data_IF_627332832499
#
_entry.id   IF_627332832499
#
_cell.length_a   1.000
_cell.length_b   1.000
_cell.length_c   1.000
_cell.angle_alpha   90.00
_cell.angle_beta   90.00
_cell.angle_gamma   90.00
#
_symmetry.space_group_name_H-M   'P 1'
#
loop_
_entity.id
_entity.type
_entity.pdbx_description
1 polymer ?
#
# COMPACT_ATOMS: atom_id res chain seq x y z
N UNK A 1 5.32 -3.98 3.77
CA UNK A 1 6.21 -4.31 2.77
C UNK A 1 5.05 -4.77 2.20
N UNK A 2 3.87 -4.62 1.38
CA UNK A 2 3.48 -5.64 0.86
C UNK A 2 2.94 -4.84 -0.46
N UNK A 3 3.77 -4.78 -1.26
CA UNK A 3 3.56 -4.88 -2.53
C UNK A 3 2.62 -6.03 -2.89
N UNK A 4 1.35 -6.01 -3.30
CA UNK A 4 0.76 -7.03 -4.05
C UNK A 4 1.70 -7.85 -5.21
N UNK A 5 1.59 -8.94 -5.39
CA UNK A 5 2.48 -9.69 -6.28
C UNK A 5 1.75 -9.37 -7.55
N UNK A 6 2.26 -9.31 -8.58
CA UNK A 6 1.54 -9.11 -10.02
C UNK A 6 1.03 -10.21 -10.50
N UNK A 7 0.33 -10.58 -10.68
CA UNK A 7 -0.50 -11.82 -11.49
C UNK A 7 -0.88 -11.77 -12.94
N UNK A 8 0.44 -12.18 -13.03
CA UNK A 8 1.11 -12.49 -15.10
C UNK A 8 -0.83 -12.40 -15.78
N UNK A 9 -1.26 -13.56 -14.98
CA UNK A 9 -2.40 -14.17 -15.73
C UNK A 9 -3.58 -13.57 -15.65
N UNK A 10 -3.87 -12.78 -14.61
CA UNK A 10 -4.78 -11.48 -14.61
C UNK A 10 -4.31 -9.77 -15.37
N UNK A 11 -2.90 -9.79 -15.54
CA UNK A 11 -2.35 -8.31 -15.86
C UNK A 11 -3.19 -7.69 -14.57
N UNK A 12 -2.98 -7.95 -13.43
CA UNK A 12 -3.33 -7.12 -12.72
C UNK A 12 -2.32 -6.24 -11.29
N UNK A 13 -2.09 -5.44 -10.72
CA UNK A 13 -2.01 -5.32 -9.82
C UNK A 13 -2.61 -4.90 -8.65
N UNK A 14 -2.68 -6.18 -7.77
CA UNK A 14 -4.45 -6.27 -6.65
C UNK A 14 -3.62 -6.68 -5.80
N UNK A 15 -3.05 -6.28 -4.27
CA UNK A 15 -3.41 -7.12 -3.65
C UNK A 15 -4.51 -7.14 -2.98
N UNK A 16 -5.76 -6.55 -3.57
CA UNK A 16 -6.81 -6.86 -3.89
C UNK A 16 -7.64 -7.41 -4.67
N UNK A 17 -8.41 -8.85 -4.58
CA UNK A 17 -8.92 -9.82 -5.28
C UNK A 17 -10.09 -9.00 -6.51
N UNK A 18 -10.27 -8.13 -5.96
CA UNK A 18 -11.28 -7.54 -7.27
C UNK A 18 -11.00 -6.23 -8.42
N UNK A 19 -11.37 -6.17 -9.06
CA UNK A 19 -11.64 -5.25 -10.70
C UNK A 19 -11.08 -3.61 -10.28
N UNK A 20 -10.97 -3.63 -8.32
CA UNK A 20 -10.86 -2.29 -7.99
C UNK A 20 -9.66 -1.41 -8.15
N UNK A 21 -9.38 -0.67 -9.15
CA UNK A 21 -7.62 0.25 -9.29
C UNK A 21 -7.93 0.97 -7.45
N UNK A 22 -6.55 1.51 -7.15
CA UNK A 22 -6.11 1.72 -6.17
C UNK A 22 -6.94 3.32 -5.87
N UNK A 23 -6.76 4.36 -7.44
CA UNK A 23 -7.11 5.41 -7.09
C UNK A 23 -8.94 5.38 -7.31
N UNK A 24 -9.91 3.87 -7.38
CA UNK A 24 -11.13 4.03 -7.17
C UNK A 24 -11.50 3.65 -5.80
N UNK A 25 -10.48 2.80 -5.19
CA UNK A 25 -10.39 2.67 -3.77
C UNK A 25 -10.51 3.91 -3.11
N UNK A 26 -9.31 5.11 -3.17
CA UNK A 26 -9.01 6.39 -2.44
C UNK A 26 -10.75 7.06 -2.82
N UNK A 27 -11.38 7.25 -3.54
CA UNK A 27 -12.70 7.74 -4.30
C UNK A 27 -13.57 7.21 -3.03
N UNK A 28 -14.14 6.08 -3.05
CA UNK A 28 -14.66 5.15 -2.35
C UNK A 28 -14.59 5.29 -0.77
N UNK A 29 -13.46 5.12 0.04
CA UNK A 29 -13.22 6.21 1.18
C UNK A 29 -13.08 7.67 1.52
N UNK A 30 -13.52 8.50 0.18
CA UNK A 30 -13.95 9.88 0.20
C UNK A 30 -12.37 10.44 0.44
N UNK A 31 -11.69 10.46 -0.08
CA UNK A 31 -9.67 10.90 0.11
C UNK A 31 -8.78 10.51 -1.32
N UNK A 32 -7.96 11.40 -1.27
CA UNK A 32 -7.35 11.69 -2.07
C UNK A 32 -5.81 11.25 -1.90
N UNK A 33 -5.19 10.50 -3.48
CA UNK A 33 -4.03 9.51 -3.58
C UNK A 33 -2.92 10.88 -2.97
N UNK A 34 -2.14 10.47 -1.99
CA UNK A 34 -0.84 11.07 -1.53
C UNK A 34 0.16 11.31 -2.30
N UNK A 35 0.25 11.26 -3.52
CA UNK A 35 1.52 11.25 -4.49
C UNK A 35 2.57 10.13 -4.13
N UNK A 36 2.71 9.25 -3.38
CA UNK A 36 3.22 8.35 -3.00
C UNK A 36 3.07 6.79 -4.26
N UNK A 37 4.56 6.46 -4.72
CA UNK A 37 4.43 5.13 -5.44
C UNK A 37 4.95 3.97 -4.58
N UNK A 38 4.54 2.96 -4.93
CA UNK A 38 5.16 1.60 -5.05
C UNK A 38 5.86 1.23 -5.97
N UNK A 39 7.02 0.40 -5.70
CA UNK A 39 7.86 -0.03 -6.61
C UNK A 39 7.20 -1.04 -7.64
N UNK A 40 7.48 -0.80 -9.36
CA UNK A 40 6.46 -1.48 -10.06
C UNK A 40 6.96 -3.16 -10.35
N UNK A 41 6.01 -4.03 -10.42
CA UNK A 41 6.87 -5.69 -10.45
C UNK A 41 7.89 -6.17 -11.34
N UNK A 42 8.61 -6.97 -11.34
CA UNK A 42 9.76 -7.41 -11.52
C UNK A 42 9.69 -7.83 -13.47
N UNK A 43 10.29 -7.11 -14.48
CA UNK A 43 11.65 -6.71 -14.28
C UNK A 43 11.68 -5.30 -13.95
N UNK A 44 10.60 -4.66 -14.33
CA UNK A 44 10.16 -3.11 -14.02
C UNK A 44 10.62 -2.35 -13.11
N UNK A 45 10.81 -3.03 -12.08
CA UNK A 45 11.08 -2.48 -10.82
C UNK A 45 12.73 -1.85 -10.78
N UNK A 46 13.50 -2.48 -11.75
CA UNK A 46 14.97 -2.08 -11.96
C UNK A 46 15.26 -1.47 -13.44
N UNK A 47 13.86 -0.92 -14.31
CA UNK A 47 14.17 -0.57 -15.59
C UNK A 47 13.75 0.65 -15.51
N UNK A 48 14.20 1.57 -16.89
CA UNK A 48 13.49 2.67 -16.84
C UNK A 48 12.58 3.01 -17.94
N UNK A 49 11.77 1.76 -18.15
CA UNK A 49 10.87 1.36 -19.68
C UNK A 49 9.68 2.56 -19.21
N UNK A 50 9.65 2.97 -20.12
CA UNK A 50 8.14 4.08 -19.79
C UNK A 50 7.48 3.55 -19.61
N UNK A 51 6.37 4.27 -18.78
CA UNK A 51 4.68 3.66 -18.63
C UNK A 51 3.78 3.30 -20.00
N UNK A 52 3.26 2.24 -20.47
CA UNK A 52 2.58 1.94 -21.65
C UNK A 52 0.99 1.85 -20.85
N UNK A 53 -0.05 1.75 -21.62
CA UNK A 53 -1.49 1.39 -20.78
C UNK A 53 -1.53 0.54 -21.71
N UNK A 54 -0.56 0.18 -22.45
CA UNK A 54 -1.11 -1.61 -23.42
C UNK A 54 0.05 -2.40 -22.69
N UNK A 55 0.86 -2.05 -21.45
CA UNK A 55 1.24 -3.24 -20.84
C UNK A 55 1.03 -2.70 -19.30
N UNK A 56 0.21 -3.09 -18.49
CA UNK A 56 0.52 -2.30 -17.05
C UNK A 56 1.15 -2.89 -16.33
N UNK A 57 2.43 -3.41 -16.31
CA UNK A 57 3.08 -3.89 -15.50
C UNK A 57 4.18 -3.13 -15.72
N UNK A 58 4.30 -1.95 -16.55
CA UNK A 58 5.56 -1.15 -17.18
C UNK A 58 4.49 0.55 -16.03
N UNK A 59 3.27 0.07 -15.83
CA UNK A 59 2.75 1.15 -14.92
C UNK A 59 3.31 1.59 -13.49
N UNK A 60 3.23 3.00 -13.22
CA UNK A 60 3.37 3.46 -11.89
C UNK A 60 2.26 3.01 -10.88
N UNK A 61 2.91 2.49 -9.80
CA UNK A 61 1.38 1.88 -8.88
C UNK A 61 1.27 2.49 -7.95
N UNK A 62 0.23 3.72 -7.66
CA UNK A 62 -0.47 4.71 -6.63
C UNK A 62 0.32 3.89 -5.30
N UNK A 63 0.77 4.12 -4.23
CA UNK A 63 0.91 3.76 -2.64
C UNK A 63 -0.62 3.33 -2.13
N UNK A 64 -0.97 2.44 -1.55
CA UNK A 64 -2.18 2.52 -1.30
C UNK A 64 -2.04 1.43 0.23
N UNK A 65 -2.14 2.28 1.59
CA UNK A 65 -1.85 1.75 2.85
C UNK A 65 -3.35 0.64 3.09
N UNK A 66 -3.58 -0.47 3.03
CA UNK A 66 -4.65 -1.45 3.39
C UNK A 66 -4.67 -0.94 4.52
N UNK A 67 -6.13 -0.70 4.64
CA UNK A 67 -6.87 -1.22 6.09
C UNK A 67 -6.84 -2.64 6.96
N UNK A 68 -6.07 -2.64 8.00
CA UNK A 68 -5.80 -3.64 8.68
C UNK A 68 -7.40 -4.38 9.47
N UNK A 69 -7.22 -5.35 9.84
CA UNK A 69 -8.74 -6.00 10.18
C UNK A 69 -8.85 -5.93 11.93
N UNK A 70 -10.09 -6.07 12.19
CA UNK A 70 -10.47 -5.13 13.09
C UNK A 70 -10.21 -6.55 14.25
N UNK A 71 -9.82 -5.84 15.25
CA UNK A 71 -9.59 -6.93 17.04
C UNK A 71 -11.10 -7.73 16.94
N UNK A 72 -12.26 -6.95 16.96
CA UNK A 72 -13.44 -7.34 16.99
C UNK A 72 -14.51 -8.05 16.15
N UNK A 73 -13.49 -8.49 14.82
CA UNK A 73 -13.97 -9.43 14.43
C UNK A 73 -14.14 -11.18 14.61
N UNK A 74 -12.93 -11.19 15.50
CA UNK A 74 -12.72 -12.79 16.18
C UNK A 74 -12.78 -11.89 17.63
N UNK A 75 -14.24 -11.93 18.86
CA UNK A 75 -14.26 -11.30 19.87
C UNK A 75 -13.63 -12.11 20.81
N UNK A 76 -13.65 -13.42 20.69
CA UNK A 76 -13.46 -14.53 21.70
C UNK A 76 -12.27 -15.48 21.06
N UNK A 77 -11.36 -14.84 19.98
CA UNK A 77 -10.10 -15.96 19.55
C UNK A 77 -8.97 -14.85 20.58
N UNK A 78 -8.66 -14.80 21.70
CA UNK A 78 -7.51 -14.25 22.71
C UNK A 78 -5.79 -14.59 21.42
N UNK A 79 -6.35 -15.26 20.57
CA UNK A 79 -4.77 -15.60 19.87
C UNK A 79 -4.51 -14.79 18.87
N UNK A 80 -6.54 -14.03 18.07
CA UNK A 80 -6.59 -13.45 17.21
C UNK A 80 -6.18 -11.85 18.06
N UNK A 81 -6.69 -11.32 19.16
CA UNK A 81 -6.50 -10.40 19.54
C UNK A 81 -5.10 -9.90 19.96
N UNK A 82 -4.68 -10.80 20.79
CA UNK A 82 -2.90 -10.90 21.15
C UNK A 82 -1.96 -10.11 19.52
N UNK A 83 -2.76 -11.36 18.38
CA UNK A 83 -1.61 -11.02 16.96
C UNK A 83 -1.99 -9.54 16.79
N UNK A 84 -3.34 -9.07 16.86
CA UNK A 84 -3.73 -7.93 16.66
C UNK A 84 -3.28 -6.43 17.17
N UNK A 85 -2.52 -7.07 18.53
CA UNK A 85 -2.53 -6.69 19.88
C UNK A 85 -0.70 -6.37 20.21
N UNK A 86 -0.22 -7.04 19.40
CA UNK A 86 1.57 -7.05 19.75
C UNK A 86 1.84 -6.10 18.93
N UNK A 87 2.82 -5.48 19.98
CA UNK A 87 3.86 -4.25 19.76
C UNK A 87 3.23 -3.58 18.33
N UNK A 88 1.70 -3.09 18.04
CA UNK A 88 1.50 -2.89 17.03
C UNK A 88 0.67 -1.41 16.83
N UNK A 89 1.78 -0.83 17.91
CA UNK A 89 0.81 0.79 18.17
C UNK A 89 0.84 1.31 16.24
N UNK A 90 1.12 0.56 15.58
CA UNK A 90 1.52 1.26 13.98
C UNK A 90 0.00 0.49 13.49
N UNK A 91 -0.84 0.09 13.97
CA UNK A 91 -1.87 -0.79 13.22
C UNK A 91 -2.68 0.24 12.53
N UNK A 92 -2.83 -0.01 11.07
CA UNK A 92 -3.36 0.61 9.90
C UNK A 92 -4.98 0.85 10.07
N UNK A 93 -5.99 0.68 11.22
CA UNK A 93 -7.08 0.10 11.24
C UNK A 93 -8.09 0.99 11.43
N UNK A 94 -8.17 1.86 10.18
CA UNK A 94 -8.77 3.10 9.53
C UNK A 94 -10.68 3.15 9.15
N UNK A 95 -10.77 1.80 8.61
CA UNK A 95 -12.18 1.52 8.63
C UNK A 95 -13.01 0.22 9.49
N UNK A 96 -14.61 0.35 9.96
CA UNK A 96 -14.70 -0.85 10.57
C UNK A 96 -15.14 -1.73 9.57
N UNK A 97 -14.23 -2.81 9.10
CA UNK A 97 -14.94 -4.44 9.01
C UNK A 97 -16.07 -4.52 9.19
N UNK A 98 -16.75 -4.59 7.67
CA UNK A 98 -18.19 -4.71 7.66
C UNK A 98 -18.54 -6.12 8.04
N UNK A 99 -18.88 -7.13 8.61
CA UNK A 99 -19.21 -8.41 8.75
C UNK A 99 -19.99 -8.48 7.37
N UNK A 100 -19.17 -9.46 6.73
CA UNK A 100 -19.53 -10.27 5.31
C UNK A 100 -19.86 -11.43 5.11
N UNK A 101 -20.63 -11.81 4.63
CA UNK A 101 -20.85 -13.31 4.18
C UNK A 101 -19.62 -14.09 3.96
N UNK A 102 -18.77 -13.60 3.47
CA UNK A 102 -17.86 -14.25 2.50
C UNK A 102 -16.78 -14.77 3.56
N UNK A 103 -16.35 -13.83 4.76
CA UNK A 103 -15.16 -14.13 5.75
C UNK A 103 -15.29 -14.15 6.53
N UNK A 104 -17.12 -14.96 7.41
CA UNK A 104 -17.62 -15.37 7.97
C UNK A 104 -17.74 -13.64 9.15
N UNK A 105 -19.15 -13.92 9.87
CA UNK A 105 -19.44 -13.44 11.03
C UNK A 105 -18.33 -13.27 12.11
N UNK A 106 -18.28 -11.86 13.15
CA UNK A 106 -17.77 -12.03 14.35
C UNK A 106 -18.76 -13.49 15.63
N UNK A 107 -18.20 -14.29 15.55
CA UNK A 107 -18.64 -15.54 15.64
C UNK A 107 -18.01 -14.96 17.35
N UNK A 108 -19.39 -16.03 18.12
CA UNK A 108 -19.47 -16.23 19.51
C UNK A 108 -17.85 -16.96 20.34
N UNK A 109 -17.43 -17.35 19.33
CA UNK A 109 -16.59 -18.70 19.41
C UNK A 109 -15.70 -18.45 18.67
N UNK A 110 -14.13 -18.74 18.96
CA UNK A 110 -13.03 -19.10 17.84
C UNK A 110 -13.73 -20.25 17.11
N UNK A 111 -13.71 -19.49 15.79
CA UNK A 111 -13.69 -20.38 14.58
C UNK A 111 -12.33 -21.02 14.17
N UNK A 112 -11.32 -20.98 14.74
CA UNK A 112 -9.81 -21.71 14.77
C UNK A 112 -10.09 -22.08 15.73
N UNK A 113 -9.20 -23.48 14.60
CA UNK A 113 -9.08 -24.59 15.77
C UNK A 113 -7.30 -24.28 15.84
N UNK A 114 -6.90 -25.43 16.93
CA UNK A 114 -5.57 -25.45 17.70
C UNK A 114 -4.27 -25.40 17.07
N UNK A 115 -3.21 -25.05 17.74
CA UNK A 115 -1.86 -26.06 16.33
C UNK A 115 -1.82 -25.08 15.67
N UNK A 116 -0.92 -25.78 14.44
CA UNK A 116 -0.15 -25.22 13.37
C UNK A 116 -1.72 -24.74 12.40
N UNK A 117 -2.81 -25.52 12.64
CA UNK A 117 -3.74 -25.53 11.36
C UNK A 117 -4.40 -24.42 11.75
N UNK A 118 -4.27 -23.85 13.30
CA UNK A 118 -5.52 -22.94 13.77
C UNK A 118 -5.01 -21.60 13.66
N UNK A 119 -3.27 -21.92 13.41
CA UNK A 119 -2.38 -20.35 13.14
C UNK A 119 -2.81 -20.30 11.71
N UNK A 120 -2.92 -21.20 10.64
CA UNK A 120 -3.10 -21.09 9.19
C UNK A 120 -4.41 -20.70 9.04
N UNK A 121 -5.00 -21.14 9.32
CA UNK A 121 -6.66 -20.47 9.62
C UNK A 121 -6.86 -18.85 9.62
N UNK A 122 -5.67 -18.39 11.05
CA UNK A 122 -6.20 -17.18 10.90
C UNK A 122 -5.22 -16.52 10.52
N UNK A 123 -4.16 -16.44 10.10
CA UNK A 123 -3.26 -16.21 9.10
C UNK A 123 -3.98 -15.60 7.55
N UNK A 124 -4.61 -16.98 7.10
CA UNK A 124 -5.54 -17.29 6.28
C UNK A 124 -6.79 -15.83 6.18
N UNK A 125 -7.68 -15.61 7.10
CA UNK A 125 -8.32 -14.76 7.70
C UNK A 125 -7.79 -13.22 7.86
N UNK A 126 -6.53 -13.43 7.97
CA UNK A 126 -6.02 -11.94 8.00
C UNK A 126 -6.12 -11.17 6.97
N UNK A 127 -5.43 -12.28 6.23
CA UNK A 127 -4.99 -11.65 4.64
C UNK A 127 -6.44 -11.91 3.76
N UNK A 128 -7.00 -12.68 3.93
CA UNK A 128 -8.36 -12.21 3.53
C UNK A 128 -9.71 -11.12 3.46
N UNK A 129 -9.11 -10.55 5.26
CA UNK A 129 -9.95 -9.25 5.47
C UNK A 129 -8.98 -7.71 4.91
N UNK A 130 -7.83 -8.28 5.02
CA UNK A 130 -6.95 -7.21 4.72
C UNK A 130 -7.17 -6.92 3.28
N UNK A 131 -7.22 -8.22 2.60
CA UNK A 131 -7.60 -7.63 0.78
C UNK A 131 -8.78 -7.65 0.26
N UNK A 132 -10.29 -7.26 1.16
CA UNK A 132 -10.97 -7.42 1.00
C UNK A 132 -11.32 -5.72 0.55
N UNK A 133 -12.15 -5.55 -0.85
CA UNK A 133 -12.35 -4.20 -1.57
C UNK A 133 -13.11 -3.80 -0.77
N UNK A 134 -14.29 -4.08 -0.33
CA UNK A 134 -15.90 -3.92 -0.52
C UNK A 134 -15.90 -3.05 0.64
N UNK A 135 -14.82 -3.17 1.47
CA UNK A 135 -14.74 -2.33 3.13
C UNK A 135 -14.38 -1.11 2.61
N UNK A 136 -13.99 -0.19 1.62
CA UNK A 136 -13.88 0.82 1.64
C UNK A 136 -14.85 1.77 0.76
N UNK A 137 -15.55 2.16 2.24
CA UNK A 137 -16.56 3.34 1.60
C UNK A 137 -16.12 4.11 3.34
N UNK A 138 -16.96 5.70 2.60
CA UNK A 138 -17.11 6.75 3.87
C UNK A 138 -17.51 5.93 4.74
N UNK A 139 -18.80 5.33 4.94
CA UNK A 139 -19.96 5.30 6.01
C UNK A 139 -18.80 4.29 7.33
N UNK A 140 -17.96 3.41 7.05
CA UNK A 140 -17.12 2.45 7.38
C UNK A 140 -15.90 3.45 8.18
N UNK A 141 -15.79 4.33 7.87
CA UNK A 141 -14.51 5.43 8.72
C UNK A 141 -14.46 5.71 9.73
N UNK A 142 -13.37 5.22 10.45
CA UNK A 142 -13.36 5.21 11.65
C UNK A 142 -13.23 6.60 12.74
N UNK A 143 -12.89 7.42 11.76
CA UNK A 143 -12.44 8.76 12.02
C UNK A 143 -11.63 9.85 10.69
N UNK A 144 -11.01 10.59 10.72
CA UNK A 144 -10.43 11.76 10.00
C UNK A 144 -8.85 10.95 9.58
N UNK A 145 -9.03 10.38 8.49
CA UNK A 145 -7.82 9.87 7.23
C UNK A 145 -6.99 10.95 7.43
N UNK A 146 -5.70 10.26 7.51
CA UNK A 146 -4.46 11.25 7.80
C UNK A 146 -2.89 10.77 6.91
N UNK A 147 -1.84 11.57 7.12
CA UNK A 147 -0.82 10.35 6.47
C UNK A 147 -0.02 9.48 7.72
N UNK A 148 -0.43 9.35 8.96
CA UNK A 148 -0.33 8.59 10.35
C UNK A 148 -1.51 7.24 10.22
N UNK A 149 -2.58 7.69 9.47
CA UNK A 149 -3.70 6.84 9.92
C UNK A 149 -4.59 6.99 8.68
N UNK A 150 -4.98 6.13 7.77
CA UNK A 150 -5.43 5.65 6.26
C UNK A 150 -4.62 5.02 5.51
N UNK A 151 -5.24 5.23 4.23
CA UNK A 151 -4.20 4.89 2.83
C UNK A 151 -3.10 5.79 2.60
N UNK A 152 -3.50 6.77 3.05
CA UNK A 152 -1.68 7.46 2.72
C UNK A 152 -0.74 7.52 3.72
N UNK A 153 -0.97 6.53 4.81
CA UNK A 153 -0.08 5.84 5.78
C UNK A 153 1.54 5.80 5.72
N UNK A 154 2.35 6.96 6.29
CA UNK A 154 3.89 6.97 6.03
C UNK A 154 3.94 7.58 4.67
N UNK A 155 3.27 8.18 3.88
CA UNK A 155 3.12 8.99 2.45
C UNK A 155 3.66 10.50 3.24
N UNK A 156 4.04 10.73 4.00
CA UNK A 156 4.86 12.22 4.37
C UNK A 156 6.25 12.37 4.20
N UNK A 157 6.67 12.21 3.04
CA UNK A 157 8.25 12.15 3.13
C UNK A 157 8.28 13.33 2.52
N UNK A 158 9.49 13.89 2.25
CA UNK A 158 10.17 14.93 1.12
C UNK A 158 9.86 14.79 -0.14
N UNK A 159 9.12 15.41 -0.65
CA UNK A 159 8.56 15.06 -2.42
C UNK A 159 10.02 14.79 -3.07
N UNK A 160 10.10 13.68 -4.07
CA UNK A 160 10.87 13.82 -5.32
C UNK A 160 11.44 15.35 -5.77
N UNK A 161 12.64 15.98 -6.23
CA UNK A 161 12.49 16.69 -6.59
C UNK A 161 13.06 16.36 -8.61
N UNK A 162 12.81 17.02 -9.50
CA UNK A 162 13.12 16.67 -10.91
C UNK A 162 14.19 16.85 -11.15
N UNK A 163 14.95 17.14 -11.79
CA UNK A 163 16.10 17.54 -12.60
C UNK A 163 16.48 19.15 -12.64
N UNK A 164 17.23 19.36 -12.26
CA UNK A 164 17.18 21.13 -11.99
C UNK A 164 18.73 21.46 -12.13
N UNK A 165 18.88 22.55 -12.14
CA UNK A 165 20.09 23.40 -12.11
C UNK A 165 20.26 24.28 -10.78
N UNK A 166 18.98 24.15 -10.52
CA UNK A 166 18.80 25.28 -9.30
C UNK A 166 18.88 24.43 -7.55
N UNK A 167 20.52 24.99 -7.49
CA UNK A 167 21.20 24.73 -5.86
C UNK A 167 20.71 24.67 -4.80
N UNK A 168 19.92 25.88 -4.70
CA UNK A 168 19.36 26.40 -3.88
C UNK A 168 18.04 25.16 -3.19
N UNK A 169 17.26 24.92 -4.25
CA UNK A 169 16.04 24.00 -4.27
C UNK A 169 16.53 22.84 -3.64
N UNK A 170 17.34 22.02 -4.22
CA UNK A 170 17.97 20.92 -4.08
C UNK A 170 18.94 21.12 -2.25
N UNK A 171 19.44 21.66 -2.00
CA UNK A 171 20.21 22.33 -0.82
C UNK A 171 18.83 22.18 0.26
N UNK A 172 18.01 23.03 0.28
CA UNK A 172 16.85 23.26 0.55
C UNK A 172 15.85 21.80 0.88
N UNK A 173 15.92 21.03 0.17
CA UNK A 173 15.07 19.82 -0.12
C UNK A 173 15.54 18.87 0.89
N UNK A 174 16.80 18.35 0.37
CA UNK A 174 18.38 17.82 1.14
C UNK A 174 18.10 18.05 2.84
N UNK A 175 18.17 19.71 3.26
CA UNK A 175 17.93 20.03 4.67
C UNK A 175 16.72 19.79 5.08
N UNK A 176 15.32 19.32 4.54
CA UNK A 176 13.99 18.88 5.00
C UNK A 176 13.76 17.69 4.80
N UNK A 177 15.00 16.95 4.91
CA UNK A 177 14.61 15.19 4.36
C UNK A 177 14.36 15.08 5.91
N UNK A 178 13.94 13.98 6.57
CA UNK A 178 13.47 13.52 7.97
C UNK A 178 13.37 12.20 7.82
N UNK A 179 14.45 11.34 8.45
CA UNK A 179 14.67 9.83 8.39
C UNK A 179 13.11 9.54 9.42
N UNK A 180 12.80 8.55 8.44
CA UNK A 180 11.32 7.87 9.00
C UNK A 180 10.88 6.78 8.42
N UNK A 181 10.40 5.37 8.89
CA UNK A 181 10.11 4.11 8.67
C UNK A 181 11.46 3.62 8.41
N UNK A 182 11.57 3.01 7.03
CA UNK A 182 12.25 1.82 6.59
C UNK A 182 13.06 2.31 5.83
N UNK A 183 14.34 2.39 5.40
CA UNK A 183 14.75 2.81 3.95
C UNK A 183 14.96 1.47 3.18
N UNK A 184 14.53 1.80 2.20
CA UNK A 184 14.88 1.29 0.70
C UNK A 184 15.52 1.50 -0.32
N UNK A 185 17.10 1.08 -0.10
CA UNK A 185 18.03 1.45 -0.99
C UNK A 185 17.71 1.93 -2.22
N UNK A 186 17.23 0.27 -3.23
CA UNK A 186 16.89 -0.40 -4.30
C UNK A 186 15.92 0.49 -4.99
N UNK A 187 14.97 0.94 -4.43
CA UNK A 187 13.87 1.86 -4.33
C UNK A 187 14.26 3.21 -4.77
N UNK A 188 14.76 3.72 -4.08
CA UNK A 188 15.31 5.15 -3.87
C UNK A 188 16.58 5.40 -4.99
N UNK A 189 17.43 3.90 -4.92
CA UNK A 189 18.68 4.20 -6.15
C UNK A 189 17.42 4.29 -7.83
N UNK A 190 16.30 3.41 -8.08
CA UNK A 190 15.52 3.20 -8.90
C UNK A 190 15.20 4.95 -9.30
N UNK A 191 14.33 5.85 -8.25
CA UNK A 191 13.97 7.02 -8.20
C UNK A 191 14.82 8.09 -8.85
N UNK A 192 16.05 7.88 -8.52
CA UNK A 192 17.28 8.70 -8.70
C UNK A 192 17.63 8.20 -10.08
N UNK A 193 17.41 7.23 -10.32
CA UNK A 193 17.26 6.35 -12.15
C UNK A 193 16.52 7.42 -12.63
N UNK A 194 15.63 7.68 -12.42
CA UNK A 194 13.75 7.81 -12.97
C UNK A 194 14.08 9.64 -13.29
N UNK A 195 14.85 9.88 -12.80
CA UNK A 195 14.95 11.48 -13.13
C UNK A 195 15.53 12.19 -13.78
N UNK A 196 16.87 11.22 -14.02
CA UNK A 196 17.74 11.51 -14.59
C UNK A 196 17.52 10.95 -16.07
N UNK A 197 16.50 9.48 -16.59
CA UNK A 197 16.37 9.17 -17.57
C UNK A 197 15.85 10.62 -18.30
N UNK A 198 15.82 9.93 -19.89
CA UNK A 198 14.68 10.57 -20.64
C UNK A 198 13.33 10.07 -20.72
N UNK A 199 13.09 8.88 -20.28
CA UNK A 199 12.17 8.20 -20.45
C UNK A 199 10.90 8.78 -19.42
N UNK A 200 9.37 8.65 -19.38
CA UNK A 200 8.91 9.04 -18.40
C UNK A 200 8.96 8.13 -16.94
N UNK A 201 8.61 8.71 -16.33
CA UNK A 201 7.35 9.20 -15.79
C UNK A 201 7.91 11.00 -15.89
N UNK A 202 9.25 11.41 -15.77
CA UNK A 202 9.70 12.70 -15.87
C UNK A 202 10.20 13.25 -16.89
N UNK A 203 11.18 12.50 -18.05
CA UNK A 203 11.45 12.74 -19.61
C UNK A 203 12.54 13.94 -19.37
N UNK A 204 12.84 14.71 -17.97
CA UNK A 204 14.06 15.65 -18.09
C UNK A 204 15.74 15.07 -18.50
N UNK A 205 15.82 14.00 -18.14
CA UNK A 205 17.56 13.11 -19.26
C UNK A 205 17.50 13.74 -20.57
N UNK A 206 18.72 13.38 -20.56
CA UNK A 206 19.27 13.43 -21.82
C UNK A 206 19.06 12.49 -22.57
N UNK A 207 18.50 12.10 -24.27
CA UNK A 207 18.65 10.73 -24.74
C UNK A 207 19.50 10.42 -24.77
N UNK A 208 19.79 9.10 -24.17
CA UNK A 208 20.73 7.83 -24.66
C UNK A 208 21.04 7.88 -25.77
N UNK A 209 22.75 8.06 -26.17
CA UNK A 209 23.23 7.90 -27.60
C UNK A 209 23.55 6.72 -27.70
#
# INVERSE_FOLDING_TARGET
TGGGAYNASTNRFSMFETARGRFTLFQDIGTTWGGCVEARPQPFDIRDTAPSSGDQATMFVPYFAPDEPDRTDYPNDSTWQSWLNGSNSDQNDYLNDAPTSTYGTSSSSSPFGTGSAGTTARTNAYWARLREADKYATTHRKGTLTTSFGPNKGCSLQPLIRLTDDYNALRTAVNNMVATGNTNVPLGAMWGWHTLSPNAPFGDGRPYN
#
